data_IF_513613622463
#
_entry.id   IF_513613622463
#
_cell.length_a   1.000
_cell.length_b   1.000
_cell.length_c   1.000
_cell.angle_alpha   90.00
_cell.angle_beta   90.00
_cell.angle_gamma   90.00
#
_symmetry.space_group_name_H-M   'P 1'
#
loop_
_entity.id
_entity.type
_entity.pdbx_description
1 polymer ?
#
# COMPACT_ATOMS: atom_id res chain seq x y z
N UNK A 1 -13.53 -34.35 -6.80
CA UNK A 1 -14.53 -34.44 -7.71
C UNK A 1 -16.08 -35.22 -6.78
N UNK A 2 -15.68 -36.38 -6.30
CA UNK A 2 -16.93 -36.80 -5.14
C UNK A 2 -17.64 -35.72 -4.25
N UNK A 3 -16.52 -35.04 -3.93
CA UNK A 3 -17.46 -33.57 -2.83
C UNK A 3 -17.70 -32.45 -3.84
N UNK A 4 -16.94 -31.71 -4.64
CA UNK A 4 -18.30 -31.06 -5.52
C UNK A 4 -19.39 -31.96 -5.67
N UNK A 5 -19.58 -32.75 -6.50
CA UNK A 5 -20.42 -33.24 -7.18
C UNK A 5 -21.63 -33.07 -5.94
N UNK A 6 -21.35 -33.57 -4.33
CA UNK A 6 -22.15 -33.47 -3.32
C UNK A 6 -22.51 -32.14 -3.21
N UNK A 7 -21.64 -31.15 -3.03
CA UNK A 7 -22.11 -29.68 -2.90
C UNK A 7 -22.93 -29.52 -3.75
N UNK A 8 -22.48 -29.38 -5.41
CA UNK A 8 -23.55 -29.26 -6.46
C UNK A 8 -25.24 -29.96 -6.10
N UNK A 9 -24.83 -31.26 -5.84
CA UNK A 9 -26.33 -31.61 -5.46
C UNK A 9 -27.19 -31.13 -4.36
N UNK A 10 -26.75 -30.93 -3.42
CA UNK A 10 -27.31 -29.96 -2.07
C UNK A 10 -27.99 -28.32 -2.58
N UNK A 11 -26.87 -27.87 -3.52
CA UNK A 11 -27.12 -26.76 -4.62
C UNK A 11 -27.94 -26.83 -5.22
N UNK A 12 -28.21 -27.57 -6.13
CA UNK A 12 -29.17 -27.61 -6.97
C UNK A 12 -30.55 -28.18 -6.70
N UNK A 13 -30.28 -28.92 -5.49
CA UNK A 13 -31.77 -29.52 -5.32
C UNK A 13 -31.47 -29.58 -3.80
N UNK A 14 -31.90 -28.14 -2.94
CA UNK A 14 -31.97 -27.84 -1.44
C UNK A 14 -33.76 -29.05 -1.28
N UNK A 15 -33.64 -29.56 -0.27
CA UNK A 15 -34.53 -30.33 0.28
C UNK A 15 -35.01 -30.12 1.72
N UNK A 16 -34.90 -28.37 1.56
CA UNK A 16 -35.57 -27.90 3.21
C UNK A 16 -35.48 -26.15 2.47
N UNK A 17 -36.20 -25.37 3.26
CA UNK A 17 -35.50 -23.88 2.84
C UNK A 17 -34.71 -23.85 4.37
N UNK A 18 -33.14 -23.08 3.82
CA UNK A 18 -32.24 -22.85 4.64
C UNK A 18 -32.21 -21.39 5.20
N UNK A 19 -31.38 -21.20 6.39
CA UNK A 19 -31.58 -20.28 7.10
C UNK A 19 -30.79 -19.40 6.01
N UNK A 20 -30.76 -17.63 5.89
CA UNK A 20 -29.76 -16.85 5.54
C UNK A 20 -28.60 -17.50 5.44
N UNK A 21 -27.73 -17.68 6.49
CA UNK A 21 -26.33 -18.04 6.87
C UNK A 21 -26.26 -19.01 6.21
N UNK A 22 -27.22 -20.74 6.43
CA UNK A 22 -26.82 -21.75 5.94
C UNK A 22 -27.15 -21.89 4.07
N UNK A 23 -27.94 -20.32 3.35
CA UNK A 23 -27.70 -20.32 2.22
C UNK A 23 -26.30 -19.80 1.55
N UNK A 24 -26.00 -18.36 2.68
CA UNK A 24 -24.54 -18.13 2.36
C UNK A 24 -23.34 -18.92 2.45
N UNK A 25 -23.44 -19.75 3.24
CA UNK A 25 -22.33 -20.96 2.81
C UNK A 25 -22.57 -21.83 2.32
N UNK A 26 -23.43 -22.28 2.04
CA UNK A 26 -24.01 -22.97 0.20
C UNK A 26 -23.51 -22.69 -0.56
N UNK A 27 -23.80 -20.89 -1.13
CA UNK A 27 -23.36 -20.73 -2.34
C UNK A 27 -22.08 -19.96 -2.40
N UNK A 28 -21.05 -19.80 -0.90
CA UNK A 28 -20.21 -19.71 -1.19
C UNK A 28 -19.42 -20.76 -0.71
N UNK A 29 -19.39 -21.65 -0.53
CA UNK A 29 -18.74 -23.35 -0.76
C UNK A 29 -18.90 -23.64 -2.60
N UNK A 30 -19.95 -23.41 -2.63
CA UNK A 30 -20.42 -24.15 -4.05
C UNK A 30 -19.28 -23.25 -5.21
N UNK A 31 -19.44 -21.78 -4.87
CA UNK A 31 -18.84 -20.69 -5.69
C UNK A 31 -17.25 -21.28 -5.58
N UNK A 32 -16.74 -21.20 -4.02
CA UNK A 32 -15.04 -21.59 -3.99
C UNK A 32 -14.56 -23.08 -4.56
N UNK A 33 -15.52 -24.09 -5.01
CA UNK A 33 -15.14 -24.71 -5.80
C UNK A 33 -15.09 -24.91 -7.37
N UNK A 34 -16.18 -24.01 -7.68
CA UNK A 34 -16.13 -23.62 -9.23
C UNK A 34 -14.95 -22.84 -9.48
N UNK A 35 -14.87 -21.92 -9.30
CA UNK A 35 -13.47 -20.83 -8.68
C UNK A 35 -12.17 -21.56 -8.88
N UNK A 36 -12.01 -22.69 -8.04
CA UNK A 36 -11.06 -23.90 -7.91
C UNK A 36 -10.97 -24.91 -8.96
N UNK A 37 -11.90 -24.54 -10.45
CA UNK A 37 -11.70 -25.70 -11.14
C UNK A 37 -12.76 -26.70 -11.32
N UNK A 38 -13.52 -26.74 -10.06
CA UNK A 38 -14.31 -27.97 -10.13
C UNK A 38 -15.01 -28.07 -11.15
N UNK A 39 -15.47 -27.03 -12.10
CA UNK A 39 -16.27 -27.72 -13.35
C UNK A 39 -15.59 -27.85 -14.61
N UNK A 40 -14.13 -27.33 -14.85
CA UNK A 40 -12.88 -27.43 -15.65
C UNK A 40 -12.75 -29.64 -16.17
N UNK A 41 -12.61 -29.65 -17.39
CA UNK A 41 -12.03 -31.16 -17.54
C UNK A 41 -10.84 -31.21 -17.11
N UNK A 42 -9.46 -32.53 -16.84
CA UNK A 42 -8.81 -32.68 -16.46
C UNK A 42 -7.81 -31.69 -17.24
N UNK A 43 -7.28 -31.32 -18.60
CA UNK A 43 -6.85 -30.26 -19.33
C UNK A 43 -6.90 -28.78 -18.31
N UNK A 44 -8.01 -27.97 -18.25
CA UNK A 44 -8.20 -27.61 -17.61
C UNK A 44 -7.95 -27.13 -16.47
N UNK A 45 -7.86 -28.25 -15.36
CA UNK A 45 -7.88 -27.92 -14.04
C UNK A 45 -6.02 -28.22 -13.97
N UNK A 46 -5.35 -29.05 -15.24
CA UNK A 46 -4.33 -29.10 -15.07
C UNK A 46 -3.33 -27.45 -15.39
N UNK A 47 -4.01 -27.30 -16.35
CA UNK A 47 -3.68 -25.44 -16.75
C UNK A 47 -4.06 -24.46 -15.74
N UNK A 48 -4.90 -24.67 -14.96
CA UNK A 48 -5.12 -23.85 -13.70
C UNK A 48 -4.09 -24.31 -12.62
N UNK A 49 -3.99 -25.25 -12.19
CA UNK A 49 -2.64 -25.46 -11.64
C UNK A 49 -1.30 -25.01 -12.06
N UNK A 50 -0.86 -25.19 -12.98
CA UNK A 50 0.36 -24.68 -13.35
C UNK A 50 -0.11 -22.89 -13.61
N UNK A 51 -0.67 -22.33 -13.16
CA UNK A 51 -0.84 -20.84 -13.63
C UNK A 51 -0.92 -20.64 -12.29
N UNK A 52 -1.75 -20.93 -11.48
CA UNK A 52 -2.14 -20.75 -9.31
C UNK A 52 -0.61 -20.53 -8.92
N UNK A 53 0.57 -21.34 -9.05
CA UNK A 53 2.19 -21.86 -9.09
C UNK A 53 2.39 -21.14 -9.79
N UNK A 54 2.87 -21.00 -10.90
CA UNK A 54 3.29 -19.76 -11.26
C UNK A 54 3.05 -18.41 -10.89
N UNK A 55 1.80 -18.20 -10.31
CA UNK A 55 1.32 -16.99 -9.74
C UNK A 55 1.89 -16.43 -8.78
N UNK A 56 1.81 -17.54 -7.53
CA UNK A 56 1.75 -17.64 -6.15
C UNK A 56 3.76 -17.62 -6.20
N UNK A 57 4.68 -18.18 -6.79
CA UNK A 57 6.05 -18.12 -7.10
C UNK A 57 6.20 -17.01 -7.24
N UNK A 58 5.68 -16.06 -8.46
CA UNK A 58 6.11 -14.53 -9.06
C UNK A 58 5.65 -13.79 -8.04
N UNK A 59 4.44 -13.76 -6.99
CA UNK A 59 3.83 -13.02 -5.81
C UNK A 59 5.40 -12.78 -5.12
N UNK A 60 5.69 -14.56 -4.30
CA UNK A 60 6.93 -14.08 -3.45
C UNK A 60 7.75 -13.36 -4.28
N UNK A 61 8.04 -14.13 -5.02
CA UNK A 61 9.30 -13.00 -5.75
C UNK A 61 9.06 -11.57 -6.12
N UNK A 62 8.22 -11.05 -6.33
CA UNK A 62 7.95 -9.66 -6.32
C UNK A 62 8.38 -9.04 -5.22
N UNK A 63 7.47 -9.97 -4.00
CA UNK A 63 7.76 -9.17 -2.25
C UNK A 63 8.92 -9.57 -1.97
N UNK A 64 9.91 -10.33 -2.01
CA UNK A 64 11.19 -10.48 -1.91
C UNK A 64 11.89 -9.73 -2.43
N UNK A 65 12.05 -9.42 -3.67
CA UNK A 65 12.89 -8.07 -4.26
C UNK A 65 12.33 -7.28 -4.18
N UNK A 66 11.10 -6.45 -3.76
CA UNK A 66 10.69 -5.15 -3.28
C UNK A 66 11.47 -4.82 -1.47
N UNK A 67 11.49 -6.25 -0.55
CA UNK A 67 12.01 -6.04 0.28
C UNK A 67 13.10 -5.61 -0.17
N UNK A 68 14.55 -6.74 -0.66
CA UNK A 68 15.82 -6.27 -1.01
C UNK A 68 16.53 -5.37 -1.43
N UNK A 69 15.94 -4.82 -2.04
CA UNK A 69 16.09 -3.43 -3.01
C UNK A 69 15.88 -2.42 -2.00
N UNK A 70 14.58 -2.14 -1.21
CA UNK A 70 14.25 -1.28 -0.33
C UNK A 70 15.13 -1.51 0.80
N UNK A 71 15.89 -2.29 1.49
CA UNK A 71 17.07 -2.89 2.42
C UNK A 71 18.52 -2.12 1.83
N UNK A 72 18.98 -2.27 0.36
CA UNK A 72 19.96 -1.97 -0.16
C UNK A 72 19.82 -1.02 -0.20
N UNK A 73 19.04 0.01 -0.66
CA UNK A 73 19.16 1.69 -0.51
C UNK A 73 19.43 2.21 1.10
N UNK A 74 20.74 3.15 1.34
CA UNK A 74 21.11 3.65 1.85
C UNK A 74 21.65 5.62 1.31
N UNK A 75 21.04 6.46 2.20
CA UNK A 75 21.83 7.75 2.44
C UNK A 75 22.11 7.98 3.61
N UNK A 76 23.46 7.71 3.05
CA UNK A 76 24.65 7.69 4.59
C UNK A 76 24.91 9.46 4.19
N UNK A 77 25.11 10.15 5.37
CA UNK A 77 25.13 11.55 5.85
C UNK A 77 26.63 11.24 7.03
N UNK A 78 27.45 12.27 5.82
CA UNK A 78 28.62 12.47 7.71
C UNK A 78 28.79 13.60 7.79
N UNK A 79 28.38 14.63 6.90
CA UNK A 79 28.47 15.94 7.24
C UNK A 79 27.48 16.47 7.83
N UNK A 80 27.11 17.01 9.21
CA UNK A 80 26.24 17.53 10.10
C UNK A 80 25.51 18.66 9.38
N UNK A 81 26.31 19.94 8.68
CA UNK A 81 25.41 20.76 7.66
C UNK A 81 24.52 20.02 6.64
N UNK A 82 24.33 18.90 6.33
CA UNK A 82 23.22 17.97 5.37
C UNK A 82 22.16 17.83 5.93
N UNK A 83 22.15 17.66 7.65
CA UNK A 83 20.92 17.55 8.03
C UNK A 83 19.96 18.79 8.58
N UNK A 84 20.27 19.81 7.83
CA UNK A 84 19.73 21.17 7.62
C UNK A 84 18.26 20.56 8.00
N UNK A 85 16.93 21.24 8.76
CA UNK A 85 15.66 21.32 8.49
C UNK A 85 15.39 20.14 9.49
N UNK A 86 16.03 18.90 9.45
CA UNK A 86 15.59 18.02 10.01
C UNK A 86 15.40 17.86 11.76
N UNK A 87 14.15 17.15 12.10
CA UNK A 87 13.67 17.04 13.65
C UNK A 87 15.13 16.27 14.17
N UNK A 88 15.21 17.07 15.32
CA UNK A 88 16.34 15.62 16.26
C UNK A 88 15.56 14.39 16.87
N UNK A 89 14.63 13.85 16.81
CA UNK A 89 13.94 12.67 16.61
C UNK A 89 14.47 12.39 15.71
N UNK A 90 14.07 12.42 13.51
CA UNK A 90 14.72 12.23 12.52
C UNK A 90 16.10 11.55 12.94
N UNK A 91 17.07 12.68 13.26
CA UNK A 91 18.58 13.27 13.50
C UNK A 91 19.07 11.47 14.39
N UNK A 92 18.12 11.36 15.65
CA UNK A 92 18.83 10.28 16.37
C UNK A 92 18.14 9.07 16.09
N UNK A 93 16.91 8.98 14.82
CA UNK A 93 16.97 7.52 14.71
C UNK A 93 18.04 7.36 13.45
N UNK A 94 17.99 8.19 12.66
CA UNK A 94 19.09 8.30 11.39
C UNK A 94 20.67 7.63 12.37
N UNK A 95 20.95 8.20 13.62
CA UNK A 95 22.12 8.31 13.99
C UNK A 95 22.51 6.67 14.68
N UNK A 96 20.81 5.94 15.10
CA UNK A 96 20.75 5.12 15.46
C UNK A 96 20.98 4.05 14.32
N UNK A 97 20.38 3.82 13.26
CA UNK A 97 20.84 3.53 12.05
C UNK A 97 22.24 2.97 11.97
N UNK A 98 22.74 4.33 11.56
CA UNK A 98 24.28 4.34 11.49
C UNK A 98 24.96 3.26 12.67
N UNK A 99 24.83 3.32 13.54
CA UNK A 99 25.80 2.87 15.08
C UNK A 99 25.27 1.63 14.46
N UNK A 100 23.82 1.10 14.07
CA UNK A 100 23.06 -0.55 13.99
C UNK A 100 23.97 -1.20 12.78
N UNK A 101 24.38 -0.41 11.74
CA UNK A 101 25.01 -0.72 10.43
C UNK A 101 26.88 -0.41 10.54
N UNK A 102 27.00 -0.07 12.14
CA UNK A 102 28.42 0.02 12.62
C UNK A 102 29.12 1.19 11.75
N UNK A 103 28.50 1.83 11.25
CA UNK A 103 28.40 3.37 10.16
C UNK A 103 28.70 4.65 11.38
N UNK A 104 29.54 5.87 10.94
CA UNK A 104 29.75 6.36 11.65
C UNK A 104 28.81 7.95 10.95
N UNK A 105 28.28 8.77 11.79
CA UNK A 105 27.19 9.93 10.98
C UNK A 105 26.02 9.32 11.01
N UNK A 106 25.08 9.37 10.05
CA UNK A 106 23.86 9.14 9.58
C UNK A 106 23.42 8.43 8.91
N UNK A 107 22.51 7.63 8.87
CA UNK A 107 21.86 6.98 7.31
C UNK A 107 20.35 7.12 7.64
N UNK A 108 20.26 7.17 6.49
CA UNK A 108 18.55 7.39 6.35
C UNK A 108 17.98 6.16 4.74
N UNK A 109 17.28 5.41 5.47
CA UNK A 109 16.38 4.44 4.49
C UNK A 109 15.26 5.09 3.92
N UNK A 110 14.41 3.97 2.86
CA UNK A 110 13.68 4.43 2.23
C UNK A 110 12.07 3.78 2.86
N UNK A 111 12.70 2.98 4.45
CA UNK A 111 11.44 3.28 5.05
C UNK A 111 10.86 3.70 5.59
N UNK A 112 9.70 4.13 6.07
CA UNK A 112 8.50 5.13 5.70
C UNK A 112 8.88 6.11 7.24
N UNK A 113 9.20 5.56 8.04
CA UNK A 113 9.91 6.60 9.53
C UNK A 113 10.69 7.23 8.70
N UNK A 114 11.99 6.87 8.30
CA UNK A 114 12.69 7.70 8.00
C UNK A 114 12.75 8.15 6.61
N UNK A 115 12.33 8.07 5.39
CA UNK A 115 11.44 8.45 4.39
C UNK A 115 11.01 9.88 4.36
N UNK A 116 9.97 9.64 5.09
CA UNK A 116 8.76 10.79 5.60
C UNK A 116 9.71 12.17 6.26
N UNK A 117 9.69 11.69 7.39
CA UNK A 117 10.67 12.85 7.59
C UNK A 117 11.60 13.80 7.15
N UNK A 118 11.92 12.60 6.40
CA UNK A 118 13.64 13.37 5.47
C UNK A 118 12.69 14.43 4.77
N UNK A 119 12.10 14.06 3.62
CA UNK A 119 10.92 14.30 2.43
C UNK A 119 10.06 15.65 2.78
N UNK A 120 9.83 15.67 4.14
CA UNK A 120 9.01 16.43 5.07
C UNK A 120 9.89 17.68 5.40
N UNK A 121 10.76 17.40 5.94
CA UNK A 121 11.48 18.57 6.93
C UNK A 121 13.07 18.75 6.25
N UNK A 122 13.80 18.18 5.28
CA UNK A 122 15.08 18.09 4.94
C UNK A 122 15.17 19.73 4.35
N UNK A 123 16.12 20.41 4.64
CA UNK A 123 16.40 21.31 3.12
C UNK A 123 16.76 20.98 2.26
N UNK A 124 17.41 20.17 2.14
CA UNK A 124 18.34 19.42 1.16
C UNK A 124 17.70 19.16 0.25
N UNK A 125 17.57 20.22 -0.97
CA UNK A 125 16.49 19.65 -2.14
C UNK A 125 17.13 18.22 -3.14
N UNK A 126 18.73 18.62 -3.33
CA UNK A 126 19.06 17.77 -4.26
C UNK A 126 19.39 16.26 -3.58
N UNK A 127 19.65 16.07 -2.02
CA UNK A 127 19.24 14.87 -1.17
C UNK A 127 17.60 14.32 -1.17
N UNK A 128 16.73 15.50 -0.89
CA UNK A 128 15.29 15.22 -1.33
C UNK A 128 15.10 14.05 -2.59
N UNK A 129 15.66 14.85 -3.71
CA UNK A 129 15.23 14.64 -5.04
C UNK A 129 16.16 12.84 -5.23
N UNK A 130 17.50 12.55 -4.25
CA UNK A 130 17.85 11.15 -4.76
C UNK A 130 16.88 9.88 -3.47
N UNK A 131 16.60 10.42 -2.33
CA UNK A 131 15.75 9.64 -1.82
C UNK A 131 13.96 9.19 -2.71
N UNK A 132 13.56 10.48 -3.19
CA UNK A 132 12.55 10.46 -4.10
C UNK A 132 13.23 9.49 -4.93
N UNK A 133 13.96 9.46 -6.01
CA UNK A 133 14.28 8.71 -7.11
C UNK A 133 14.16 7.57 -6.72
N UNK A 134 15.17 6.93 -5.35
CA UNK A 134 15.50 5.91 -4.69
C UNK A 134 14.18 5.20 -4.23
N UNK A 135 13.05 5.97 -3.67
CA UNK A 135 12.05 5.21 -3.35
C UNK A 135 10.54 5.28 -4.57
N UNK A 136 10.99 6.01 -5.84
CA UNK A 136 9.70 5.55 -6.85
C UNK A 136 10.79 4.90 -7.86
N UNK A 137 11.75 4.11 -7.92
CA UNK A 137 12.22 3.18 -9.22
C UNK A 137 12.79 2.02 -8.18
N UNK A 138 11.90 1.77 -7.28
CA UNK A 138 12.65 0.51 -6.61
C UNK A 138 11.76 -0.88 -7.57
N UNK A 139 12.92 -1.71 -7.56
CA UNK A 139 12.65 -2.86 -8.83
C UNK A 139 11.79 -2.56 -9.91
N UNK A 140 12.68 -1.17 -10.43
CA UNK A 140 12.78 -0.71 -12.44
C UNK A 140 14.08 -0.92 -13.19
N UNK A 141 15.13 -1.02 -11.62
CA UNK A 141 16.43 -0.91 -12.45
C UNK A 141 17.42 -2.05 -13.07
N UNK A 142 18.14 -1.78 -14.14
CA UNK A 142 18.74 -3.17 -14.26
C UNK A 142 19.22 -4.26 -13.38
N UNK A 143 18.90 -4.90 -12.35
CA UNK A 143 19.26 -5.68 -11.55
C UNK A 143 18.49 -6.97 -11.67
N UNK A 144 18.77 -7.81 -10.60
CA UNK A 144 18.41 -9.14 -10.07
C UNK A 144 16.98 -9.11 -9.46
N UNK A 145 16.83 -7.63 -8.43
CA UNK A 145 15.45 -7.16 -8.31
C UNK A 145 14.44 -6.22 -8.62
N UNK A 146 14.82 -6.72 -10.25
CA UNK A 146 13.53 -5.71 -11.12
C UNK A 146 11.98 -6.61 -11.26
N UNK A 147 11.39 -6.47 -11.18
CA UNK A 147 9.57 -6.31 -11.09
C UNK A 147 9.03 -6.58 -11.73
N UNK A 148 10.11 -5.62 -13.14
CA UNK A 148 9.00 -5.18 -14.41
C UNK A 148 8.39 -6.44 -15.45
N UNK A 149 9.32 -7.45 -15.18
CA UNK A 149 8.97 -8.80 -16.51
C UNK A 149 7.71 -9.79 -15.57
N UNK A 150 8.21 -9.49 -13.66
CA UNK A 150 6.99 -10.44 -12.83
C UNK A 150 6.11 -10.04 -12.89
N UNK A 151 5.94 -8.68 -13.15
CA UNK A 151 4.46 -7.70 -13.17
C UNK A 151 3.87 -7.89 -14.19
N UNK A 152 4.32 -7.59 -15.53
CA UNK A 152 4.18 -8.33 -17.14
C UNK A 152 3.77 -9.94 -16.94
N UNK A 153 4.41 -10.83 -16.12
CA UNK A 153 3.66 -12.14 -16.45
C UNK A 153 2.84 -12.38 -15.04
N UNK A 154 2.61 -11.52 -14.23
CA UNK A 154 1.14 -11.43 -13.29
C UNK A 154 0.10 -11.23 -14.02
N UNK A 155 0.31 -10.07 -14.31
CA UNK A 155 -0.84 -9.60 -15.39
C UNK A 155 -1.58 -10.50 -16.36
N UNK A 156 -0.94 -11.03 -17.41
CA UNK A 156 -0.97 -12.21 -18.70
C UNK A 156 -1.61 -13.47 -17.50
N UNK A 157 -0.47 -13.53 -16.84
CA UNK A 157 -1.46 -14.97 -15.71
C UNK A 157 -3.05 -14.76 -15.25
N UNK A 158 -2.91 -13.70 -14.95
CA UNK A 158 -4.41 -13.13 -14.20
C UNK A 158 -5.43 -13.20 -15.07
N UNK A 159 -4.83 -12.74 -16.51
CA UNK A 159 -5.99 -12.95 -17.83
C UNK A 159 -6.07 -14.41 -18.12
N UNK A 160 -5.36 -14.58 -18.45
CA UNK A 160 -5.54 -16.43 -18.60
C UNK A 160 -6.04 -17.10 -17.79
N UNK A 161 -6.11 -17.37 -16.34
CA UNK A 161 -6.76 -17.64 -15.15
C UNK A 161 -8.20 -17.07 -15.54
N UNK A 162 -8.70 -15.91 -15.70
CA UNK A 162 -9.92 -15.65 -15.69
C UNK A 162 -11.01 -16.30 -16.88
N UNK A 163 -9.68 -16.16 -18.09
CA UNK A 163 -10.87 -16.71 -19.33
C UNK A 163 -10.61 -18.11 -19.34
N UNK A 164 -9.76 -18.56 -18.78
CA UNK A 164 -9.80 -20.14 -18.37
C UNK A 164 -11.18 -20.66 -17.24
N UNK A 165 -11.91 -19.92 -16.24
CA UNK A 165 -12.56 -20.19 -15.54
C UNK A 165 -14.05 -19.21 -16.45
N UNK A 166 -13.61 -18.57 -17.69
CA UNK A 166 -15.40 -18.08 -18.35
C UNK A 166 -15.29 -16.60 -17.80
N UNK A 167 -14.35 -15.91 -17.57
CA UNK A 167 -14.45 -14.82 -17.49
C UNK A 167 -13.77 -14.12 -18.59
N UNK A 168 -14.36 -12.72 -18.71
CA UNK A 168 -13.65 -11.88 -19.83
C UNK A 168 -12.27 -11.00 -19.08
N UNK A 169 -12.02 -10.51 -18.03
CA UNK A 169 -10.97 -9.82 -17.36
C UNK A 169 -10.79 -10.80 -15.82
N UNK A 170 -9.75 -10.17 -15.24
CA UNK A 170 -9.83 -10.80 -13.93
C UNK A 170 -10.27 -9.69 -12.54
N UNK A 171 -10.63 -8.68 -13.75
CA UNK A 171 -11.44 -7.82 -13.01
C UNK A 171 -12.91 -8.39 -12.35
N UNK A 172 -13.71 -8.69 -13.77
CA UNK A 172 -14.59 -9.09 -13.24
C UNK A 172 -15.00 -11.05 -12.89
N UNK A 173 -13.63 -11.41 -12.50
CA UNK A 173 -13.04 -12.15 -11.73
C UNK A 173 -13.65 -12.41 -10.20
N UNK A 174 -12.62 -11.29 -10.01
CA UNK A 174 -12.47 -10.91 -8.74
C UNK A 174 -13.68 -10.18 -8.26
N UNK A 175 -14.59 -9.63 -8.99
CA UNK A 175 -15.53 -8.59 -8.53
C UNK A 175 -17.06 -9.83 -8.13
N UNK A 176 -16.60 -10.32 -8.58
CA UNK A 176 -17.93 -11.32 -8.26
C UNK A 176 -18.42 -11.82 -7.09
N UNK A 177 -17.65 -11.31 -5.83
CA UNK A 177 -17.65 -11.60 -4.48
C UNK A 177 -16.63 -10.25 -3.98
N UNK A 178 -17.25 -8.78 -4.48
CA UNK A 178 -16.70 -7.80 -4.08
C UNK A 178 -18.45 -6.66 -3.85
N UNK A 179 -18.45 -6.20 -3.45
CA UNK A 179 -20.04 -5.50 -2.87
C UNK A 179 -19.88 -4.84 -4.23
N UNK A 180 -18.42 -3.66 -4.82
CA UNK A 180 -19.28 -3.09 -6.46
C UNK A 180 -19.45 -4.04 -7.24
N UNK A 181 -19.56 -5.83 -7.59
CA UNK A 181 -20.17 -6.66 -8.33
C UNK A 181 -19.96 -6.51 -9.58
N UNK A 182 -19.41 -4.96 -10.19
CA UNK A 182 -18.65 -5.29 -11.83
C UNK A 182 -17.77 -3.75 -11.79
N UNK A 183 -16.93 -3.59 -12.94
CA UNK A 183 -16.32 -2.67 -13.52
C UNK A 183 -17.06 -1.47 -13.25
N UNK A 184 -17.71 -1.61 -14.04
CA UNK A 184 -18.91 0.31 -14.32
C UNK A 184 -19.12 0.59 -12.77
N UNK A 185 -19.32 0.15 -11.97
CA UNK A 185 -19.87 0.59 -10.17
C UNK A 185 -18.62 1.03 -9.79
N UNK A 186 -17.34 0.10 -10.25
CA UNK A 186 -15.83 0.67 -9.57
C UNK A 186 -15.67 2.11 -9.96
N UNK A 187 -15.66 2.11 -11.56
CA UNK A 187 -15.32 3.37 -12.00
C UNK A 187 -16.25 4.41 -12.23
N UNK A 188 -17.71 3.92 -12.16
CA UNK A 188 -18.24 5.20 -11.91
C UNK A 188 -18.13 6.04 -10.40
N UNK A 189 -17.77 5.32 -8.93
CA UNK A 189 -17.37 5.58 -7.74
C UNK A 189 -15.97 6.27 -8.15
N UNK A 190 -14.89 6.08 -8.46
CA UNK A 190 -13.88 6.49 -9.28
C UNK A 190 -13.88 7.84 -9.31
N UNK A 191 -14.69 8.11 -10.72
CA UNK A 191 -14.59 8.86 -11.58
C UNK A 191 -15.75 9.94 -10.50
N UNK A 192 -16.57 9.59 -9.79
CA UNK A 192 -17.43 10.55 -9.46
C UNK A 192 -16.33 11.34 -7.88
N UNK A 193 -15.36 10.46 -7.62
CA UNK A 193 -14.59 10.93 -6.40
C UNK A 193 -13.69 11.93 -7.20
N UNK A 194 -13.02 11.60 -8.03
CA UNK A 194 -12.21 13.01 -9.12
C UNK A 194 -13.21 13.79 -9.87
N UNK A 195 -14.01 13.71 -10.14
CA UNK A 195 -14.61 15.08 -10.22
C UNK A 195 -15.41 15.68 -9.36
N UNK A 196 -15.33 15.26 -7.89
CA UNK A 196 -15.58 15.97 -6.86
C UNK A 196 -14.01 16.84 -5.95
N UNK A 197 -13.30 15.82 -6.35
CA UNK A 197 -12.10 16.19 -5.61
C UNK A 197 -11.14 17.08 -6.44
N UNK A 198 -11.01 16.97 -7.47
CA UNK A 198 -9.79 17.29 -8.62
C UNK A 198 -10.11 18.81 -8.62
N UNK A 199 -11.23 19.44 -8.45
CA UNK A 199 -10.99 20.96 -8.50
C UNK A 199 -10.30 21.95 -7.59
N UNK A 200 -10.27 21.00 -6.38
CA UNK A 200 -9.33 21.20 -4.73
C UNK A 200 -8.14 21.32 -5.05
N UNK A 201 -7.86 19.78 -5.26
CA UNK A 201 -6.74 19.55 -5.40
C UNK A 201 -5.57 20.06 -6.44
N UNK A 202 -6.01 20.46 -8.01
CA UNK A 202 -5.50 21.86 -8.49
C UNK A 202 -5.31 23.54 -7.76
N UNK A 203 -6.17 23.43 -7.19
CA UNK A 203 -6.12 24.63 -6.34
C UNK A 203 -4.98 24.75 -5.23
N UNK A 204 -5.03 23.44 -4.18
CA UNK A 204 -3.94 22.73 -3.60
C UNK A 204 -2.75 22.87 -3.90
N UNK A 205 -2.27 22.33 -5.04
CA UNK A 205 -1.22 22.53 -5.64
C UNK A 205 -0.91 24.17 -6.21
N UNK A 206 -1.51 24.66 -6.78
CA UNK A 206 -0.99 26.00 -6.95
C UNK A 206 -1.03 26.41 -5.93
N UNK A 207 -1.18 26.77 -4.50
CA UNK A 207 -0.91 27.28 -3.53
C UNK A 207 0.12 26.89 -3.10
N UNK A 208 0.54 25.51 -2.74
CA UNK A 208 2.24 25.03 -2.81
C UNK A 208 2.95 25.50 -3.83
N UNK A 209 2.53 25.29 -5.08
CA UNK A 209 3.93 26.16 -6.33
C UNK A 209 4.15 27.72 -6.04
N UNK A 210 2.74 28.54 -5.49
CA UNK A 210 3.14 30.00 -5.67
C UNK A 210 3.75 30.23 -3.96
N UNK A 211 3.67 29.02 -2.76
CA UNK A 211 4.95 29.11 -1.68
C UNK A 211 6.42 29.08 -2.51
N UNK A 212 6.34 28.05 -2.91
CA UNK A 212 7.61 27.54 -3.32
C UNK A 212 8.75 28.51 -3.74
N UNK A 213 7.76 29.63 -5.05
CA UNK A 213 8.01 30.14 -5.83
C UNK A 213 8.38 31.64 -4.75
N UNK A 214 7.42 32.08 -3.49
CA UNK A 214 7.36 33.53 -3.09
C UNK A 214 8.80 33.10 -2.00
N UNK A 215 9.35 31.82 -1.74
CA UNK A 215 10.63 31.31 -1.30
C UNK A 215 11.68 31.41 -1.80
N UNK A 216 11.74 30.78 -3.03
CA UNK A 216 12.84 30.46 -3.60
C UNK A 216 13.20 31.30 -5.04
N UNK A 217 12.33 31.93 -5.21
CA UNK A 217 11.83 32.67 -6.29
C UNK A 217 11.20 32.39 -7.45
N UNK A 218 10.51 33.60 -8.52
CA UNK A 218 9.81 33.21 -9.19
C UNK A 218 9.89 32.45 -10.45
N UNK A 219 11.35 31.95 -10.83
CA UNK A 219 11.90 30.96 -12.05
C UNK A 219 11.86 29.52 -11.34
N UNK A 220 11.82 29.34 -9.95
CA UNK A 220 11.73 28.17 -9.03
C UNK A 220 10.70 26.83 -9.91
N UNK A 221 11.10 25.98 -10.24
CA UNK A 221 10.08 25.13 -11.01
C UNK A 221 10.32 23.67 -9.99
N UNK A 222 8.89 23.47 -9.41
CA UNK A 222 8.98 22.57 -8.29
C UNK A 222 8.59 21.16 -9.11
N UNK A 223 9.51 20.42 -8.34
CA UNK A 223 9.45 19.19 -8.65
C UNK A 223 8.75 18.06 -8.03
N UNK A 224 8.46 16.96 -7.72
CA UNK A 224 7.89 16.06 -7.02
C UNK A 224 8.50 15.65 -5.78
N UNK A 225 9.73 15.57 -5.81
CA UNK A 225 10.44 15.39 -4.34
C UNK A 225 10.23 17.13 -3.55
N UNK A 226 10.01 18.16 -4.00
CA UNK A 226 9.92 19.33 -3.18
C UNK A 226 8.20 19.59 -2.60
N UNK A 227 7.46 18.42 -3.25
CA UNK A 227 5.83 18.82 -2.89
C UNK A 227 5.98 18.85 -1.37
N UNK A 228 6.55 17.18 -0.37
CA UNK A 228 5.93 17.54 0.80
C UNK A 228 7.11 18.32 1.71
N UNK A 229 7.57 18.75 1.50
CA UNK A 229 9.19 19.69 1.65
C UNK A 229 7.77 21.28 1.57
N UNK A 230 7.46 22.15 0.87
CA UNK A 230 6.35 22.79 1.02
C UNK A 230 5.34 23.30 1.23
N UNK A 231 4.53 21.70 1.21
CA UNK A 231 2.95 21.23 1.56
C UNK A 231 3.28 21.14 3.16
N UNK A 232 4.11 20.96 4.04
CA UNK A 232 4.80 20.88 5.25
C UNK A 232 4.61 22.67 5.69
N UNK A 233 5.66 23.19 4.81
CA UNK A 233 5.89 24.91 5.21
C UNK A 233 4.61 25.85 5.00
N UNK A 234 3.24 25.67 4.12
CA UNK A 234 2.00 26.21 3.94
C UNK A 234 1.65 25.65 4.93
N UNK A 235 1.65 24.45 5.64
CA UNK A 235 0.64 23.76 6.82
C UNK A 235 0.48 24.46 7.43
N UNK A 236 2.20 24.63 8.41
CA UNK A 236 2.54 25.76 9.07
C UNK A 236 2.05 27.35 9.08
N UNK A 237 2.43 27.27 8.21
CA UNK A 237 1.84 29.16 7.46
C UNK A 237 0.21 29.40 7.65
N UNK A 238 -0.10 28.48 7.56
CA UNK A 238 -1.84 28.60 7.79
C UNK A 238 -2.33 28.15 8.86
N UNK A 239 -1.87 27.17 9.14
CA UNK A 239 -2.52 26.82 10.29
C UNK A 239 -1.52 26.35 11.88
N UNK A 240 -0.17 26.69 12.01
CA UNK A 240 0.83 26.65 13.08
C UNK A 240 0.83 25.39 13.51
N UNK A 241 0.38 24.41 12.95
CA UNK A 241 0.62 22.95 13.39
C UNK A 241 1.67 22.20 12.67
N UNK A 242 2.45 21.11 13.64
CA UNK A 242 3.55 20.46 12.67
C UNK A 242 3.26 19.09 13.39
N UNK A 243 3.53 17.82 12.87
CA UNK A 243 3.24 16.91 13.60
C UNK A 243 4.37 16.61 14.57
N UNK A 244 5.45 16.75 14.82
CA UNK A 244 6.27 16.98 15.59
C UNK A 244 6.36 17.39 17.21
N UNK A 245 4.99 18.51 16.73
CA UNK A 245 4.78 18.96 18.21
C UNK A 245 3.77 18.31 18.88
N UNK A 246 3.03 17.13 18.33
CA UNK A 246 2.18 16.33 18.66
C UNK A 246 2.46 15.14 19.16
N UNK A 247 3.81 14.91 18.71
CA UNK A 247 4.78 13.51 19.14
C UNK A 247 4.57 13.36 20.36
N UNK A 248 4.77 14.05 21.31
CA UNK A 248 4.80 14.24 22.95
C UNK A 248 3.44 13.63 23.31
N UNK A 249 2.42 13.31 23.00
CA UNK A 249 1.15 13.86 22.96
C UNK A 249 0.49 12.13 22.60
N UNK A 250 1.24 11.45 21.33
CA UNK A 250 0.81 10.42 21.14
C UNK A 250 1.91 8.85 21.59
N UNK A 251 1.96 8.74 23.22
CA UNK A 251 2.93 7.84 23.47
C UNK A 251 1.65 6.59 23.48
N UNK A 252 2.38 5.23 22.93
CA UNK A 252 1.75 4.14 22.00
C UNK A 252 0.89 3.81 23.50
N UNK A 253 1.87 3.28 24.94
CA UNK A 253 0.97 3.34 26.16
C UNK A 253 -0.17 3.51 26.12
N UNK A 254 -0.56 4.94 26.27
CA UNK A 254 -1.55 6.34 26.27
C UNK A 254 -2.28 5.97 24.82
N UNK A 255 -1.80 5.75 23.92
CA UNK A 255 -2.93 5.13 22.80
C UNK A 255 -3.70 4.14 23.07
N UNK A 256 -3.11 2.96 23.26
CA UNK A 256 -3.24 1.91 23.95
C UNK A 256 -4.27 1.70 25.05
N UNK A 257 -3.94 2.93 26.02
CA UNK A 257 -5.20 3.36 26.77
C UNK A 257 -6.54 3.44 26.71
N UNK A 258 -6.41 4.32 25.57
CA UNK A 258 -7.20 5.17 24.90
C UNK A 258 -8.44 4.18 24.05
N UNK A 259 -7.56 3.63 23.05
CA UNK A 259 -8.49 2.37 22.14
C UNK A 259 -9.16 1.60 23.21
N UNK A 260 -8.37 1.14 24.24
CA UNK A 260 -9.11 -0.35 24.92
C UNK A 260 -10.54 0.77 25.50
N UNK A 261 -9.89 1.67 26.28
CA UNK A 261 -10.88 2.42 26.87
C UNK A 261 -12.21 2.78 26.12
N UNK A 262 -12.19 3.22 24.77
CA UNK A 262 -13.22 3.37 23.76
C UNK A 262 -13.73 1.87 23.36
N UNK A 263 -13.15 0.90 23.04
CA UNK A 263 -13.73 -0.30 23.14
C UNK A 263 -14.34 -0.66 24.35
N UNK A 264 -14.02 -0.23 25.56
CA UNK A 264 -15.04 -0.73 26.58
C UNK A 264 -16.33 0.17 26.59
N UNK A 265 -16.08 1.50 26.75
CA UNK A 265 -17.15 2.25 26.45
C UNK A 265 -18.45 1.95 25.14
N UNK A 266 -17.78 1.48 23.84
CA UNK A 266 -19.02 1.49 22.82
C UNK A 266 -19.47 -0.20 22.69
N UNK A 267 -18.58 -1.31 23.72
CA UNK A 267 -18.77 -2.75 23.61
C UNK A 267 -19.30 -3.33 24.62
N UNK A 268 -18.80 -3.09 26.04
CA UNK A 268 -18.78 -3.62 26.97
C UNK A 268 -17.88 -4.70 27.34
N UNK A 269 -16.24 -4.37 26.37
CA UNK A 269 -15.74 -5.76 26.64
C UNK A 269 -14.49 -5.09 27.83
N UNK A 270 -13.39 -5.93 28.13
CA UNK A 270 -12.51 -5.46 29.20
C UNK A 270 -11.09 -6.34 28.48
N UNK A 271 -9.78 -5.68 28.59
CA UNK A 271 -8.82 -6.15 28.16
C UNK A 271 -7.70 -6.20 29.60
N UNK A 272 -7.00 -7.74 29.31
CA UNK A 272 -5.97 -7.60 30.51
C UNK A 272 -5.00 -8.35 29.73
N UNK A 273 -3.65 -7.59 30.04
CA UNK A 273 -2.19 -8.38 29.51
C UNK A 273 -2.54 -9.71 29.63
N UNK A 274 -1.79 -10.45 28.52
CA UNK A 274 -1.47 -12.00 28.70
C UNK A 274 -0.07 -12.09 29.42
N UNK A 275 0.09 -12.30 30.25
CA UNK A 275 1.69 -12.33 30.91
C UNK A 275 2.36 -13.03 30.56
#
# INVERSE_FOLDING_TARGET
KKLFERIKFVHDHPNRELTPEEKMLLDTSYDGFVRSGALLDEEGKEKLRKLTEEASMLTLQFSQNLLKENKAFTLHITDEAQLDGLPETAKAAAAHTAKEQEKEGWIFTLDYPSYSPFMTYSTQRELRKQMYMARNTVCTHDNEQNNLEICKRLVNLRRELAQLLGFETYADYVLRHRMASNTEHVYKLLNDLIDAYKPTAEKEVKEVEALAKKLEGKDFEMKPWDFGFYSHKLQMEKYNLDAEMLRPYFQLDKVIDGVFGLANKLYGITFKENK
#
